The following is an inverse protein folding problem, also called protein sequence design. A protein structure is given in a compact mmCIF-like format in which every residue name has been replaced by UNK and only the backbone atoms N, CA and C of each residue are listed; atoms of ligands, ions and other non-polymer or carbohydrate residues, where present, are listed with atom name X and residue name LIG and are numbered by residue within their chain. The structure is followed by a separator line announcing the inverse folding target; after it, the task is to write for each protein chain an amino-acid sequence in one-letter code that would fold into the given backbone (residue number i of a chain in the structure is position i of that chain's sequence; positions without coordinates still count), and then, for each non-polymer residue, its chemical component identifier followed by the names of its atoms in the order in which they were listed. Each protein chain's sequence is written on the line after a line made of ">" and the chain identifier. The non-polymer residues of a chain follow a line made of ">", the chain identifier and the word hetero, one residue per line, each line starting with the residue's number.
data_IF_827657300624
#
_entry.id   IF_827657300624
#
_cell.length_a   1.000
_cell.length_b   1.000
_cell.length_c   1.000
_cell.angle_alpha   90.00
_cell.angle_beta   90.00
_cell.angle_gamma   90.00
#
_symmetry.space_group_name_H-M   'P 1'
#
loop_
_entity.id
_entity.type
_entity.pdbx_description
1 polymer ?
#
# COMPACT_ATOMS: atom_id res chain seq x y z
N UNK A 1 1.18 25.91 24.90
CA UNK A 1 1.90 24.43 25.22
C UNK A 1 1.19 23.74 23.51
N UNK A 2 2.06 22.95 22.36
CA UNK A 2 2.02 22.58 21.35
C UNK A 2 1.93 20.99 21.09
N UNK A 3 1.10 20.07 20.70
CA UNK A 3 1.06 18.57 20.43
C UNK A 3 0.54 18.27 18.66
N UNK A 4 1.27 17.18 18.21
CA UNK A 4 0.89 16.96 16.98
C UNK A 4 0.37 15.49 17.06
N UNK A 5 -0.73 14.85 16.62
CA UNK A 5 -1.05 13.70 15.85
C UNK A 5 -0.92 13.39 14.21
N UNK A 6 -0.74 12.25 14.17
CA UNK A 6 -0.74 11.85 12.67
C UNK A 6 -2.14 10.76 12.12
N UNK A 7 -2.44 11.30 10.84
CA UNK A 7 -3.48 9.92 10.17
C UNK A 7 -2.43 8.97 9.87
N UNK A 8 -3.37 7.88 10.22
CA UNK A 8 -3.10 6.16 10.54
C UNK A 8 -2.40 5.30 8.80
N UNK A 9 -3.12 6.47 7.67
CA UNK A 9 -2.77 6.06 6.41
C UNK A 9 -1.99 7.25 5.81
N UNK A 10 -1.17 8.09 6.14
CA UNK A 10 -0.28 8.50 5.25
C UNK A 10 0.75 7.70 4.57
N UNK A 11 1.27 8.42 4.17
CA UNK A 11 3.27 8.25 3.38
C UNK A 11 4.00 8.02 4.68
N UNK A 12 4.53 6.94 5.06
CA UNK A 12 5.42 7.22 6.16
C UNK A 12 6.77 8.14 5.88
N UNK A 13 7.26 8.07 4.66
CA UNK A 13 7.72 9.22 4.60
C UNK A 13 8.26 10.59 4.27
N UNK A 14 6.77 10.81 3.61
CA UNK A 14 6.17 12.36 3.82
C UNK A 14 6.38 12.83 5.05
N UNK A 15 5.45 12.06 5.92
CA UNK A 15 5.24 11.81 7.63
C UNK A 15 6.41 12.56 8.58
N UNK A 16 7.41 11.51 8.15
CA UNK A 16 8.90 11.80 8.60
C UNK A 16 9.51 12.89 8.55
N UNK A 17 9.31 13.29 7.05
CA UNK A 17 9.62 14.97 6.77
C UNK A 17 9.07 16.22 7.54
N UNK A 18 7.43 15.99 7.44
CA UNK A 18 6.77 16.98 8.18
C UNK A 18 7.23 16.90 9.76
N UNK A 19 7.03 15.79 10.19
CA UNK A 19 7.15 16.04 11.54
C UNK A 19 9.10 16.56 11.55
N UNK A 20 9.47 16.21 11.31
CA UNK A 20 11.06 16.57 10.67
C UNK A 20 10.59 18.33 11.29
N UNK A 21 10.48 19.17 9.94
CA UNK A 21 10.39 20.39 9.87
C UNK A 21 9.33 20.86 10.94
N UNK A 22 8.24 20.30 11.60
CA UNK A 22 7.54 20.46 12.72
C UNK A 22 8.58 20.95 14.38
N UNK A 23 9.34 19.70 14.50
CA UNK A 23 10.23 19.85 15.29
C UNK A 23 11.35 20.96 15.30
N UNK A 24 11.67 21.42 14.04
CA UNK A 24 12.91 22.38 13.61
C UNK A 24 11.97 23.74 14.05
N UNK A 25 10.92 24.14 14.04
CA UNK A 25 10.13 24.97 13.98
C UNK A 25 9.27 25.04 15.30
N UNK A 26 9.39 24.07 15.58
CA UNK A 26 8.67 24.28 17.07
C UNK A 26 9.46 23.18 18.64
N UNK A 27 10.32 23.52 19.00
CA UNK A 27 11.36 22.53 19.76
C UNK A 27 10.81 22.13 20.60
N UNK A 28 9.70 22.90 21.15
CA UNK A 28 8.94 22.30 22.36
C UNK A 28 7.51 21.07 22.46
N UNK A 29 7.74 21.09 20.81
CA UNK A 29 6.36 19.71 20.29
C UNK A 29 6.48 18.64 20.59
N UNK A 30 5.00 18.17 21.34
CA UNK A 30 5.37 17.25 21.88
C UNK A 30 4.46 16.30 20.87
N UNK A 31 5.32 15.14 20.42
CA UNK A 31 4.47 14.32 19.87
C UNK A 31 4.32 12.69 20.40
N UNK A 32 3.10 11.70 20.07
CA UNK A 32 3.28 10.57 20.82
C UNK A 32 4.63 9.92 20.89
N UNK A 33 4.10 8.66 21.90
CA UNK A 33 4.99 7.93 22.20
C UNK A 33 5.36 6.76 21.01
N UNK A 34 4.80 6.36 19.89
CA UNK A 34 4.98 5.97 18.82
C UNK A 34 4.63 6.57 17.62
N UNK A 35 4.70 6.82 16.52
CA UNK A 35 4.40 6.91 15.47
C UNK A 35 2.26 6.48 15.30
N UNK A 36 1.88 7.88 14.85
CA UNK A 36 0.39 6.64 14.74
C UNK A 36 -0.19 6.04 13.29
N UNK A 37 0.66 6.40 12.67
CA UNK A 37 1.08 5.34 11.35
C UNK A 37 0.86 4.11 11.92
N UNK A 38 -0.46 3.59 11.50
CA UNK A 38 -0.73 2.10 12.00
C UNK A 38 0.70 1.12 10.97
N UNK A 39 0.44 -0.41 11.87
CA UNK A 39 1.33 -1.35 11.25
C UNK A 39 0.97 -1.52 9.58
N UNK A 40 -0.17 -2.24 9.38
CA UNK A 40 -0.75 -2.11 8.17
C UNK A 40 -0.14 -1.35 7.21
N UNK A 41 -0.44 -0.06 6.98
CA UNK A 41 0.01 1.28 5.97
C UNK A 41 1.83 1.17 6.35
N UNK A 42 1.90 1.21 7.11
CA UNK A 42 3.87 1.13 7.27
C UNK A 42 4.56 -0.44 6.42
N UNK A 43 4.15 -1.80 6.80
CA UNK A 43 4.61 -3.01 6.25
C UNK A 43 3.98 -3.15 4.88
N UNK A 44 2.97 -2.62 4.35
CA UNK A 44 2.26 -2.94 2.86
C UNK A 44 3.04 -1.16 2.15
N UNK A 45 3.36 -0.32 2.27
CA UNK A 45 4.57 0.57 2.18
C UNK A 45 5.99 -0.09 2.05
N UNK A 46 6.50 -0.78 3.01
CA UNK A 46 7.48 -1.44 2.82
C UNK A 46 7.94 -2.57 1.92
N UNK A 47 6.66 -3.48 1.48
CA UNK A 47 6.43 -4.28 0.86
C UNK A 47 6.35 -4.04 -0.18
N UNK A 48 5.97 -2.75 -0.82
CA UNK A 48 5.89 -2.09 -2.10
C UNK A 48 7.08 -1.93 -2.49
N UNK A 49 8.22 -0.90 -1.37
CA UNK A 49 9.12 -0.45 -1.95
C UNK A 49 10.34 -1.41 -2.08
N UNK A 50 9.81 -2.65 -0.93
CA UNK A 50 10.82 -4.01 -1.91
C UNK A 50 10.56 -4.50 -2.90
N UNK A 51 9.40 -4.86 -3.43
CA UNK A 51 8.73 -5.11 -4.75
C UNK A 51 9.11 -4.56 -6.06
N UNK A 52 9.24 -2.99 -5.74
CA UNK A 52 9.33 -2.27 -6.92
C UNK A 52 10.72 -2.03 -7.94
N UNK A 53 11.55 -2.15 -6.70
CA UNK A 53 13.11 -2.43 -8.11
C UNK A 53 13.00 -3.61 -8.75
N UNK A 54 12.25 -4.99 -8.90
CA UNK A 54 12.03 -5.72 -9.43
C UNK A 54 10.80 -6.12 -10.21
N UNK A 55 10.59 -4.52 -10.62
CA UNK A 55 8.96 -4.76 -11.69
C UNK A 55 9.17 -4.06 -12.57
N UNK A 56 9.19 -3.76 -13.73
CA UNK A 56 9.25 -2.55 -14.91
C UNK A 56 7.81 -2.06 -14.37
N UNK A 57 6.25 -2.07 -14.03
CA UNK A 57 5.11 -1.84 -14.09
C UNK A 57 4.70 -2.41 -12.78
N UNK A 58 4.04 -1.47 -11.45
CA UNK A 58 3.28 -1.85 -10.32
C UNK A 58 1.58 -1.02 -11.09
N UNK A 59 0.68 -2.74 -9.95
CA UNK A 59 -0.70 -2.73 -10.47
C UNK A 59 -0.75 -2.67 -8.91
N UNK A 60 -1.54 -1.72 -8.69
CA UNK A 60 -2.35 -1.55 -7.09
C UNK A 60 -3.64 -1.78 -7.14
N UNK A 61 -4.20 -2.84 -6.73
CA UNK A 61 -5.60 -3.20 -6.10
C UNK A 61 -6.17 -2.16 -5.47
N UNK A 62 -7.28 -1.72 -5.62
CA UNK A 62 -7.67 -0.90 -4.72
C UNK A 62 -8.79 0.85 -5.62
N UNK A 63 -9.93 1.07 -4.29
CA UNK A 63 -10.35 2.47 -4.84
C UNK A 63 -9.90 3.34 -5.09
N UNK A 64 -10.02 4.83 -6.22
CA UNK A 64 -9.58 5.74 -5.74
C UNK A 64 -9.83 6.89 -4.41
N UNK A 65 -10.83 6.29 -4.20
CA UNK A 65 -11.43 7.21 -2.95
C UNK A 65 -10.14 6.23 -1.39
N UNK A 66 -9.38 5.16 -1.39
CA UNK A 66 -8.54 4.80 -0.66
C UNK A 66 -7.91 5.27 -0.42
N UNK A 67 -7.19 6.16 0.77
CA UNK A 67 -5.81 7.28 1.23
C UNK A 67 -4.81 6.20 1.01
N UNK A 68 -4.66 4.73 1.82
CA UNK A 68 -3.75 3.91 1.45
C UNK A 68 -3.06 3.35 0.18
N UNK A 69 -4.79 3.08 -0.33
CA UNK A 69 -3.81 2.66 -1.80
C UNK A 69 -2.74 3.42 -2.67
N UNK A 70 -3.82 5.21 -2.72
CA UNK A 70 -3.26 5.76 -3.42
C UNK A 70 -1.74 6.03 -3.12
N UNK A 71 -1.31 5.78 -1.43
CA UNK A 71 0.17 5.87 -1.36
C UNK A 71 0.75 4.76 -1.89
N UNK A 72 0.29 3.72 -1.78
CA UNK A 72 1.36 2.65 -2.53
C UNK A 72 1.11 2.82 -3.80
N UNK A 73 0.25 3.32 -4.45
CA UNK A 73 0.84 4.18 -5.89
C UNK A 73 1.64 4.90 -5.84
N UNK A 74 1.54 6.32 -4.77
CA UNK A 74 2.69 7.18 -5.26
C UNK A 74 3.96 6.41 -4.87
N UNK A 75 4.08 5.70 -3.49
CA UNK A 75 5.15 4.91 -3.43
C UNK A 75 5.88 4.29 -4.31
N UNK A 76 5.23 3.83 -4.98
CA UNK A 76 6.24 2.97 -6.29
C UNK A 76 6.34 4.21 -7.66
N UNK A 77 5.63 5.00 -7.75
CA UNK A 77 6.15 5.91 -8.59
C UNK A 77 7.25 6.52 -7.88
N UNK A 78 7.32 6.90 -6.37
CA UNK A 78 8.25 7.60 -6.14
C UNK A 78 10.00 7.04 -6.15
N UNK A 79 9.45 5.87 -6.72
CA UNK A 79 10.50 4.77 -6.71
C UNK A 79 11.12 4.98 -8.10
N UNK A 80 10.32 5.42 -8.93
CA UNK A 80 10.91 5.43 -10.53
C UNK A 80 10.13 4.57 -11.32
N UNK A 81 9.06 3.74 -10.59
CA UNK A 81 8.41 2.71 -11.71
C UNK A 81 6.75 3.45 -12.02
N UNK A 82 6.70 2.66 -13.29
CA UNK A 82 5.39 3.29 -13.96
C UNK A 82 4.62 2.48 -12.90
N UNK A 83 3.29 3.45 -12.35
CA UNK A 83 2.30 2.31 -11.02
C UNK A 83 0.84 2.83 -11.49
N UNK A 84 0.32 1.68 -11.78
CA UNK A 84 -1.58 2.49 -12.28
C UNK A 84 -2.53 1.41 -10.91
N UNK A 85 -3.43 2.06 -11.02
CA UNK A 85 -4.52 1.57 -9.63
C UNK A 85 -5.30 1.31 -10.31
N UNK A 86 -6.35 -0.06 -10.14
CA UNK A 86 -7.76 -0.66 -10.86
C UNK A 86 -8.15 -1.54 -9.18
N UNK A 87 -9.27 -0.82 -9.57
CA UNK A 87 -10.48 -1.45 -8.82
C UNK A 87 -11.25 -2.95 -9.22
N UNK A 88 -11.05 -3.14 -10.42
CA UNK A 88 -11.17 -4.08 -10.59
C UNK A 88 -10.40 -4.60 -11.40
N UNK A 89 -10.40 -6.01 -12.09
CA UNK A 89 -9.58 -6.84 -13.21
C UNK A 89 -9.97 -6.57 -14.69
N UNK A 90 -11.09 -5.74 -14.42
CA UNK A 90 -11.02 -4.99 -16.13
C UNK A 90 -11.20 -3.93 -16.12
N UNK A 91 -10.44 -2.81 -15.26
CA UNK A 91 -10.37 -1.68 -15.03
C UNK A 91 -8.73 -1.83 -16.20
N UNK A 92 -7.86 -3.20 -15.69
CA UNK A 92 -6.74 -3.19 -15.99
C UNK A 92 -6.39 -3.25 -17.57
N UNK A 93 -5.59 -2.08 -17.83
CA UNK A 93 -5.56 -2.08 -19.35
C UNK A 93 -3.83 -2.76 -20.07
N UNK A 94 -4.23 -3.59 -21.50
CA UNK A 94 -3.18 -4.09 -21.95
C UNK A 94 -2.16 -3.41 -22.34
N UNK A 95 -2.35 -2.13 -22.38
CA UNK A 95 -1.28 -1.44 -22.37
C UNK A 95 -0.47 -0.75 -21.80
N UNK A 96 -0.92 -0.96 -20.59
CA UNK A 96 0.37 -0.56 -19.12
C UNK A 96 1.04 -1.81 -19.04
N UNK A 97 0.93 -2.88 -19.29
CA UNK A 97 1.65 -4.17 -19.48
C UNK A 97 2.35 -4.94 -20.87
N UNK A 98 1.84 -4.29 -21.65
CA UNK A 98 2.72 -4.92 -23.10
C UNK A 98 4.18 -4.16 -23.09
N UNK A 99 4.67 -5.96 -23.41
CA UNK A 99 6.51 -5.58 -23.90
C UNK A 99 7.48 -5.43 -22.13
N UNK A 100 5.83 -5.57 -21.00
CA UNK A 100 6.81 -5.49 -19.68
C UNK A 100 6.92 -7.37 -19.35
N UNK A 101 8.33 -6.95 -18.63
CA UNK A 101 8.64 -8.76 -18.29
C UNK A 101 8.48 -8.83 -17.07
N UNK A 102 8.33 -7.73 -16.09
CA UNK A 102 8.24 -7.94 -14.79
C UNK A 102 7.09 -7.49 -14.12
N UNK A 103 5.99 -7.61 -13.57
CA UNK A 103 4.58 -7.09 -13.21
C UNK A 103 4.64 -7.08 -12.03
N UNK A 104 4.25 -6.23 -11.04
CA UNK A 104 4.12 -6.13 -9.17
C UNK A 104 3.16 -6.29 -9.43
N UNK A 105 2.02 -6.66 -8.42
CA UNK A 105 1.04 -6.76 -8.06
C UNK A 105 0.78 -6.22 -6.70
N UNK A 106 0.25 -5.41 -5.87
CA UNK A 106 -0.17 -5.50 -4.75
C UNK A 106 -1.52 -4.69 -4.54
N UNK A 107 -2.36 -4.47 -3.07
CA UNK A 107 -3.57 -4.45 -2.31
C UNK A 107 -3.40 -3.04 -1.57
N UNK A 108 -4.67 -2.31 -1.45
CA UNK A 108 -4.98 -1.54 -0.74
C UNK A 108 -5.15 -2.30 0.44
N UNK A 109 -5.15 -1.93 1.65
CA UNK A 109 -5.68 -2.52 2.92
C UNK A 109 -7.23 -2.51 3.54
N UNK A 110 -7.85 -2.11 2.05
CA UNK A 110 -9.20 -2.56 2.16
C UNK A 110 -9.36 -3.56 0.63
N UNK A 111 -8.76 -3.62 -0.03
CA UNK A 111 -8.70 -4.68 -1.06
C UNK A 111 -9.17 -6.07 -1.08
N UNK A 112 -10.26 -6.54 -0.77
CA UNK A 112 -10.69 -8.01 -0.85
C UNK A 112 -9.33 -9.26 -1.77
N UNK A 113 -9.01 -10.14 -0.95
CA UNK A 113 -7.81 -10.96 -1.41
C UNK A 113 -8.27 -11.17 -2.84
N UNK A 114 -9.94 -11.71 -3.44
CA UNK A 114 -10.81 -12.05 -4.36
C UNK A 114 -10.03 -11.20 -5.31
N UNK A 115 -10.37 -9.95 -5.47
CA UNK A 115 -10.10 -8.77 -6.30
C UNK A 115 -8.43 -9.25 -6.89
N UNK A 116 -7.07 -8.90 -5.92
CA UNK A 116 -5.97 -9.48 -6.25
C UNK A 116 -5.88 -10.85 -6.66
N UNK A 117 -7.03 -11.87 -6.72
CA UNK A 117 -6.33 -13.05 -7.66
C UNK A 117 -7.05 -12.47 -9.26
N UNK A 118 -7.84 -11.80 -9.09
CA UNK A 118 -8.99 -11.52 -10.52
C UNK A 118 -7.71 -11.20 -11.13
N UNK A 119 -7.19 -9.91 -10.74
CA UNK A 119 -6.10 -9.10 -11.31
C UNK A 119 -5.27 -10.13 -12.01
N UNK A 120 -4.86 -11.16 -10.77
CA UNK A 120 -3.39 -12.00 -11.16
C UNK A 120 -3.69 -13.26 -12.20
N UNK A 121 -4.79 -13.52 -12.31
CA UNK A 121 -5.71 -14.19 -13.30
C UNK A 121 -6.19 -13.52 -14.51
N UNK A 122 -6.43 -12.29 -14.52
CA UNK A 122 -6.13 -11.39 -16.14
C UNK A 122 -5.07 -11.24 -16.45
N UNK A 123 -3.84 -10.77 -15.48
CA UNK A 123 -2.51 -10.82 -16.02
C UNK A 123 -2.10 -12.38 -17.17
N UNK A 124 -2.26 -13.24 -16.36
CA UNK A 124 -2.11 -14.87 -16.75
C UNK A 124 -2.81 -14.97 -18.17
N UNK A 125 -3.93 -14.20 -18.18
CA UNK A 125 -5.09 -14.35 -19.84
C UNK A 125 -4.23 -13.61 -20.83
N UNK A 126 -3.07 -12.32 -20.20
CA UNK A 126 -2.63 -11.48 -20.63
C UNK A 126 -1.39 -12.12 -21.11
N UNK A 127 -0.70 -13.24 -20.56
CA UNK A 127 0.49 -13.86 -21.17
C UNK A 127 1.76 -13.54 -19.87
N UNK A 128 1.26 -13.59 -18.78
CA UNK A 128 1.94 -14.04 -17.58
C UNK A 128 2.18 -15.29 -17.31
N UNK A 129 3.41 -15.45 -17.30
CA UNK A 129 3.46 -16.97 -17.31
C UNK A 129 3.46 -17.72 -16.02
N UNK A 130 3.92 -16.83 -14.96
CA UNK A 130 4.56 -17.11 -14.01
C UNK A 130 3.84 -16.22 -12.59
N UNK A 131 3.86 -16.65 -11.30
CA UNK A 131 3.28 -16.05 -10.05
C UNK A 131 4.54 -16.61 -9.03
N UNK A 132 5.23 -14.84 -8.67
CA UNK A 132 6.14 -15.32 -7.66
C UNK A 132 5.60 -14.67 -6.30
N UNK A 133 5.24 -14.72 -5.22
CA UNK A 133 5.07 -14.20 -4.07
C UNK A 133 6.74 -13.49 -3.41
N UNK A 134 6.18 -11.93 -2.93
CA UNK A 134 7.71 -12.03 -2.18
C UNK A 134 7.54 -12.78 -0.71
N UNK A 135 8.89 -12.73 -0.05
CA UNK A 135 8.63 -12.79 1.27
C UNK A 135 8.09 -11.52 2.06
N UNK A 136 6.94 -11.52 3.20
CA UNK A 136 6.91 -10.27 4.06
C UNK A 136 7.12 -10.26 5.18
N UNK A 137 6.21 -9.22 5.83
CA UNK A 137 6.35 -8.84 7.40
C UNK A 137 5.15 -10.17 7.63
N UNK A 138 4.69 -10.59 8.49
CA UNK A 138 3.77 -11.75 8.82
C UNK A 138 3.04 -10.78 9.62
N UNK A 139 1.75 -10.63 9.42
CA UNK A 139 0.75 -9.85 10.56
C UNK A 139 0.18 -10.61 10.87
N UNK A 140 0.17 -10.96 12.55
CA UNK A 140 -0.27 -11.71 13.31
C UNK A 140 -1.66 -10.94 14.09
N UNK A 141 -1.87 -9.83 14.09
CA UNK A 141 -3.00 -9.09 14.46
C UNK A 141 -4.11 -9.22 13.98
N UNK A 142 -5.09 -9.73 14.49
CA UNK A 142 -6.43 -9.82 14.77
C UNK A 142 -7.59 -8.92 16.08
N UNK A 143 -8.53 -8.17 15.16
CA UNK A 143 -9.44 -7.37 15.69
C UNK A 143 -10.91 -8.23 16.07
N UNK A 144 -10.67 -8.79 17.49
CA UNK A 144 -12.25 -9.72 17.06
C UNK A 144 -13.16 -8.64 17.45
N UNK A 145 -14.44 -9.31 17.32
CA UNK A 145 -15.67 -8.62 17.08
C UNK A 145 -16.16 -8.10 18.30
N UNK A 146 -16.78 -7.14 19.17
CA UNK A 146 -17.15 -6.62 19.93
C UNK A 146 -18.14 -7.71 20.91
N UNK A 147 -18.29 -7.99 22.31
CA UNK A 147 -19.23 -9.27 22.54
C UNK A 147 -20.71 -9.56 22.24
N UNK A 148 -21.19 -7.98 22.31
CA UNK A 148 -22.44 -8.10 21.73
C UNK A 148 -23.06 -8.63 20.04
N UNK A 149 -21.64 -8.35 19.14
CA UNK A 149 -21.52 -8.52 17.98
C UNK A 149 -21.45 -9.82 17.61
N UNK A 150 -20.66 -11.08 18.80
CA UNK A 150 -19.92 -12.19 18.20
C UNK A 150 -21.22 -12.84 18.28
N UNK A 151 -21.75 -13.80 17.24
CA UNK A 151 -22.71 -14.95 17.64
C UNK A 151 -22.33 -15.76 18.58
N UNK A 152 -23.69 -15.96 19.30
CA UNK A 152 -23.72 -17.03 20.12
C UNK A 152 -24.07 -18.32 19.90
#
# INVERSE_FOLDING_TARGET
>A
KLAYVTQTTLSVDDAKAIVAALKARFPGIRGPKRDDICYATQNRQDAVKFMTPHCDVVIVVGSPNSSNSNRLREVAENMGAQAYMVDTADDLRPEWIAGRSRIGVTAGASAPEVLVQEVVTRLKALGAASVRQFEGITERVVFTLPRELARR
#
